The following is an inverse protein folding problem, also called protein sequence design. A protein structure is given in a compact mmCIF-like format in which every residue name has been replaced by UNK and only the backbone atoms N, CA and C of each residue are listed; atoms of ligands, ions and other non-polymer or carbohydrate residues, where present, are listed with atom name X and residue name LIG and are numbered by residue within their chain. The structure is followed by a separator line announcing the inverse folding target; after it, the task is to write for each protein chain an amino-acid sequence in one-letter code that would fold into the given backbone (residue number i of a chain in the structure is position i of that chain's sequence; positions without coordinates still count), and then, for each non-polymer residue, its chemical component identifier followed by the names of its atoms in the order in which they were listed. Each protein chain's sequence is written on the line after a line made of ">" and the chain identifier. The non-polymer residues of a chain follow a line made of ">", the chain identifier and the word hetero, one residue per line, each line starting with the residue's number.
data_IF_788436957273
#
_entry.id   IF_788436957273
#
_cell.length_a   1.000
_cell.length_b   1.000
_cell.length_c   1.000
_cell.angle_alpha   90.00
_cell.angle_beta   90.00
_cell.angle_gamma   90.00
#
_symmetry.space_group_name_H-M   'P 1'
#
loop_
_entity.id
_entity.type
_entity.pdbx_description
1 polymer ?
#
# COMPACT_ATOMS: atom_id res chain seq x y z
N UNK A 1 -26.19 -4.22 4.61
CA UNK A 1 -24.67 -4.19 3.89
C UNK A 1 -23.75 -4.89 4.70
N UNK A 2 -23.89 -5.68 3.96
CA UNK A 2 -22.76 -6.64 4.22
C UNK A 2 -20.70 -6.17 4.67
N UNK A 3 -20.38 -6.26 5.38
CA UNK A 3 -19.21 -4.53 5.75
C UNK A 3 -18.32 -5.67 5.45
N UNK A 4 -17.56 -5.87 4.18
CA UNK A 4 -16.47 -6.42 3.62
C UNK A 4 -15.10 -6.71 4.22
N UNK A 5 -15.11 -7.79 4.54
CA UNK A 5 -14.00 -7.98 6.07
C UNK A 5 -12.55 -7.45 5.52
N UNK A 6 -12.55 -7.05 4.02
CA UNK A 6 -11.07 -6.33 3.67
C UNK A 6 -10.55 -5.15 4.63
N UNK A 7 -11.98 -4.33 4.92
CA UNK A 7 -11.70 -2.72 5.50
C UNK A 7 -11.06 -3.21 6.81
N UNK A 8 -11.36 -4.52 7.37
CA UNK A 8 -10.79 -4.67 8.97
C UNK A 8 -9.35 -5.16 8.53
N UNK A 9 -8.78 -5.64 7.69
CA UNK A 9 -7.59 -6.09 7.42
C UNK A 9 -6.27 -5.48 7.86
N UNK A 10 -5.26 -5.06 8.63
CA UNK A 10 -4.42 -4.71 8.64
C UNK A 10 -3.62 -4.50 7.50
N UNK A 11 -3.34 -3.15 6.95
CA UNK A 11 -2.43 -3.08 6.46
C UNK A 11 -1.00 -3.54 6.13
N UNK A 12 -0.14 -3.83 7.38
CA UNK A 12 0.51 -4.83 7.57
C UNK A 12 0.77 -6.13 7.15
N UNK A 13 -0.41 -6.52 6.93
CA UNK A 13 -0.66 -8.36 6.44
C UNK A 13 -0.79 -8.17 5.14
N UNK A 14 -1.17 -6.70 4.23
CA UNK A 14 -1.32 -6.43 2.44
C UNK A 14 -0.01 -6.09 2.33
N UNK A 15 0.36 -5.43 2.61
CA UNK A 15 2.15 -4.54 2.36
C UNK A 15 3.01 -5.68 1.51
N UNK A 16 3.23 -6.87 2.43
CA UNK A 16 4.54 -7.68 1.54
C UNK A 16 3.71 -8.52 0.56
N UNK A 17 2.76 -8.47 -0.07
CA UNK A 17 2.06 -8.82 -0.85
C UNK A 17 2.29 -7.52 -1.72
N UNK A 18 1.48 -6.61 -1.87
CA UNK A 18 2.17 -5.38 -2.87
C UNK A 18 3.15 -4.99 -2.62
N UNK A 19 4.34 -4.90 -2.36
CA UNK A 19 6.04 -4.86 -2.60
C UNK A 19 6.22 -6.42 -3.43
N UNK A 20 5.86 -7.50 -3.12
CA UNK A 20 6.50 -8.99 -4.47
C UNK A 20 6.00 -8.21 -5.40
N UNK A 21 4.11 -7.43 -5.27
CA UNK A 21 3.51 -7.21 -6.99
C UNK A 21 4.48 -6.15 -7.62
N UNK A 22 5.01 -5.01 -6.82
CA UNK A 22 5.87 -4.06 -7.27
C UNK A 22 6.77 -4.57 -8.39
N UNK A 23 7.96 -5.49 -7.12
CA UNK A 23 8.89 -5.84 -7.52
C UNK A 23 8.73 -6.63 -8.99
N UNK A 24 7.59 -7.59 -9.12
CA UNK A 24 7.13 -8.54 -10.64
C UNK A 24 7.19 -7.48 -12.04
N UNK A 25 6.78 -6.00 -11.25
CA UNK A 25 6.60 -5.13 -12.18
C UNK A 25 7.65 -3.87 -12.55
N UNK A 26 9.01 -4.42 -11.89
CA UNK A 26 9.67 -3.83 -12.30
C UNK A 26 10.36 -2.17 -11.50
N UNK A 27 9.46 -2.60 -10.29
CA UNK A 27 9.48 -1.43 -9.29
C UNK A 27 10.51 -1.59 -7.79
N UNK A 28 10.92 -0.89 -7.47
CA UNK A 28 11.91 -0.72 -6.30
C UNK A 28 10.70 -0.45 -5.10
N UNK A 29 11.11 -1.25 -3.95
CA UNK A 29 10.48 -0.94 -2.74
C UNK A 29 10.65 0.61 -2.36
N UNK A 30 11.55 1.17 -2.14
CA UNK A 30 12.32 2.96 -2.00
C UNK A 30 11.17 3.36 -3.07
N UNK A 31 10.53 3.11 -4.85
CA UNK A 31 9.80 4.22 -4.96
C UNK A 31 8.68 4.37 -4.97
N UNK A 32 7.79 2.36 -3.98
CA UNK A 32 6.64 2.28 -3.70
C UNK A 32 6.45 3.15 -2.71
N UNK A 33 7.80 3.12 -1.40
CA UNK A 33 7.51 3.89 -0.46
C UNK A 33 7.17 5.64 -0.23
N UNK A 34 8.23 5.93 -1.78
CA UNK A 34 8.32 7.09 -1.51
C UNK A 34 7.00 7.79 -2.58
N UNK A 35 6.40 7.00 -2.85
CA UNK A 35 5.03 7.35 -3.60
C UNK A 35 3.89 7.51 -2.71
N UNK A 36 3.77 6.28 -1.46
CA UNK A 36 3.32 6.27 -0.62
C UNK A 36 3.76 7.76 0.55
N UNK A 37 4.19 7.68 0.62
CA UNK A 37 4.81 8.71 1.32
C UNK A 37 4.17 10.49 1.11
N UNK A 38 4.58 10.70 -0.38
CA UNK A 38 3.72 11.58 -1.14
C UNK A 38 2.44 11.58 -1.06
N UNK A 39 1.67 10.43 -1.64
CA UNK A 39 0.33 10.52 -1.27
C UNK A 39 0.02 10.82 0.71
N UNK A 40 0.44 10.65 1.77
CA UNK A 40 0.41 11.21 2.67
C UNK A 40 0.58 12.38 3.26
N UNK A 41 1.50 12.68 2.31
CA UNK A 41 1.33 14.12 2.29
C UNK A 41 0.34 15.13 1.92
N UNK A 42 -0.18 14.60 0.49
CA UNK A 42 -1.55 15.38 0.02
C UNK A 42 -2.61 15.33 0.67
N UNK A 43 -2.28 14.34 2.04
CA UNK A 43 -3.87 13.69 2.97
C UNK A 43 -3.77 15.23 4.29
N UNK A 44 -3.25 16.19 4.09
CA UNK A 44 -2.72 17.29 4.80
C UNK A 44 -3.11 19.04 4.65
N UNK A 45 -4.28 18.65 3.95
CA UNK A 45 -4.84 20.06 3.80
C UNK A 45 -6.56 19.77 3.54
#
# INVERSE_FOLDING_TARGET
>A
MTKHKIYKMSFASVYPHYVTKAEKKGRTKSEVDEQLAQTRDFSRE
#
